data_IF_535154302166
#
_entry.id   IF_535154302166
#
_cell.length_a   1.000
_cell.length_b   1.000
_cell.length_c   1.000
_cell.angle_alpha   90.00
_cell.angle_beta   90.00
_cell.angle_gamma   90.00
#
_symmetry.space_group_name_H-M   'P 1'
#
loop_
_entity.id
_entity.type
_entity.pdbx_description
1 polymer ?
#
# COMPACT_ATOMS: atom_id res chain seq x y z
N UNK A 1 10.88 21.48 -7.03
CA UNK A 1 9.95 21.38 -6.50
C UNK A 1 9.16 21.31 -7.84
N UNK A 2 9.27 20.78 -9.03
CA UNK A 2 8.60 20.98 -9.96
C UNK A 2 7.87 19.49 -10.38
N UNK A 3 8.55 18.23 -9.42
CA UNK A 3 8.11 17.16 -9.65
C UNK A 3 6.44 16.34 -9.91
N UNK A 4 6.06 16.28 -10.63
CA UNK A 4 4.99 15.27 -11.75
C UNK A 4 5.19 13.78 -10.23
N UNK A 5 4.22 13.75 -9.97
CA UNK A 5 4.09 12.44 -8.81
C UNK A 5 3.22 11.79 -8.85
N UNK A 6 2.74 10.50 -9.34
CA UNK A 6 1.75 9.50 -9.45
C UNK A 6 1.51 8.73 -8.50
N UNK A 7 0.32 8.33 -7.41
CA UNK A 7 -0.02 7.46 -6.63
C UNK A 7 -1.25 6.64 -6.98
N UNK A 8 -1.01 4.92 -6.92
CA UNK A 8 -1.62 4.50 -7.79
C UNK A 8 -2.63 3.83 -6.59
N UNK A 9 -3.68 3.90 -6.74
CA UNK A 9 -4.45 2.63 -5.32
C UNK A 9 -4.68 3.83 -4.18
N UNK A 10 -4.02 5.19 -4.41
CA UNK A 10 -4.20 5.82 -3.34
C UNK A 10 -4.65 6.14 -2.14
N UNK A 11 -6.10 5.24 -1.99
CA UNK A 11 -7.14 5.13 -1.14
C UNK A 11 -7.32 6.62 -0.85
N UNK A 12 -7.28 7.25 0.49
CA UNK A 12 -7.29 8.67 1.35
C UNK A 12 -5.77 9.64 0.68
N UNK A 13 -5.17 9.72 -0.16
CA UNK A 13 -4.07 10.01 -0.58
C UNK A 13 -3.50 10.56 0.69
N UNK A 14 -3.35 10.22 1.78
CA UNK A 14 -1.95 10.47 3.06
C UNK A 14 -1.13 10.85 2.68
N UNK A 15 -0.54 10.01 1.83
CA UNK A 15 1.31 10.03 1.29
C UNK A 15 1.51 11.23 0.56
N UNK A 16 0.90 11.33 -0.26
CA UNK A 16 1.07 12.20 -1.19
C UNK A 16 0.39 13.69 -0.86
N UNK A 17 -0.78 13.26 -0.13
CA UNK A 17 -1.14 14.67 1.03
C UNK A 17 -0.30 15.65 1.55
N UNK A 18 0.80 14.67 2.40
CA UNK A 18 1.73 14.49 3.56
C UNK A 18 3.21 15.21 2.56
N UNK A 19 3.54 14.81 1.25
CA UNK A 19 4.39 15.16 0.67
C UNK A 19 4.05 16.44 0.33
N UNK A 20 3.29 16.87 0.03
CA UNK A 20 2.55 17.96 -0.69
C UNK A 20 2.39 19.56 0.25
N UNK A 21 2.22 18.80 1.44
CA UNK A 21 2.09 19.88 2.55
C UNK A 21 3.68 20.16 2.88
N UNK A 22 4.94 19.01 2.83
CA UNK A 22 6.20 19.39 3.42
C UNK A 22 7.18 20.18 2.26
N UNK A 23 6.82 19.61 1.01
CA UNK A 23 7.85 20.09 -0.26
C UNK A 23 7.01 21.23 -0.89
N UNK A 24 5.71 21.40 -0.90
CA UNK A 24 4.73 22.28 -1.65
C UNK A 24 5.13 22.44 -3.30
N UNK A 25 4.92 21.09 -3.82
CA UNK A 25 5.07 20.98 -5.41
C UNK A 25 4.66 21.71 -6.01
N UNK A 26 5.09 22.65 -7.04
CA UNK A 26 4.17 23.67 -7.90
C UNK A 26 2.93 22.72 -8.82
N UNK A 27 3.35 21.38 -9.11
CA UNK A 27 1.99 20.47 -9.86
C UNK A 27 1.56 19.66 -8.45
N UNK A 28 0.31 20.13 -8.35
CA UNK A 28 -0.63 19.38 -7.36
C UNK A 28 -0.20 17.28 -7.69
N UNK A 29 0.63 16.86 -6.31
CA UNK A 29 0.11 15.46 -6.88
C UNK A 29 -1.20 14.86 -7.25
N UNK A 30 -1.02 13.70 -7.83
CA UNK A 30 -2.05 13.02 -8.32
C UNK A 30 -2.03 11.62 -8.30
N UNK A 31 -3.44 11.21 -7.41
CA UNK A 31 -4.00 9.94 -6.04
C UNK A 31 -5.05 9.40 -7.51
N UNK A 32 -4.44 8.17 -7.86
CA UNK A 32 -5.97 6.88 -8.64
C UNK A 32 -6.32 6.14 -7.83
N UNK A 33 -7.18 6.44 -7.53
CA UNK A 33 -8.38 5.00 -7.50
C UNK A 33 -9.63 4.44 -8.17
N UNK A 34 -9.64 3.35 -8.03
CA UNK A 34 -11.12 2.69 -8.56
C UNK A 34 -12.03 2.89 -7.50
N UNK A 35 -12.16 3.29 -6.57
CA UNK A 35 -12.99 3.49 -4.80
C UNK A 35 -12.95 5.00 -4.83
N UNK A 36 -14.04 5.47 -4.89
CA UNK A 36 -14.24 7.33 -4.42
C UNK A 36 -13.74 7.47 -2.64
N UNK A 37 -13.15 7.68 -2.49
CA UNK A 37 -12.94 7.63 -0.58
C UNK A 37 -13.73 9.25 -0.24
N UNK A 38 -14.83 8.83 0.49
CA UNK A 38 -15.06 10.24 1.18
C UNK A 38 -14.11 11.20 1.74
N UNK A 39 -13.17 10.37 2.36
CA UNK A 39 -11.85 11.65 3.05
C UNK A 39 -10.38 11.53 2.21
N UNK A 40 -10.64 12.04 1.12
CA UNK A 40 -9.90 11.91 0.27
C UNK A 40 -9.38 13.62 0.69
N UNK A 41 -8.04 13.56 0.69
CA UNK A 41 -7.40 14.84 1.43
C UNK A 41 -7.37 15.66 -0.02
N UNK A 42 -7.51 16.96 0.48
CA UNK A 42 -8.09 18.02 -0.68
C UNK A 42 -6.92 18.88 -1.55
N UNK A 43 -5.59 18.69 -0.58
CA UNK A 43 -4.53 18.93 -1.09
C UNK A 43 -3.50 18.18 -2.66
N UNK A 44 -4.34 17.40 -2.90
CA UNK A 44 -3.81 16.47 -4.17
C UNK A 44 -5.22 16.65 -5.40
N UNK A 45 -4.84 16.02 -6.16
CA UNK A 45 -5.74 16.37 -7.30
C UNK A 45 -6.66 14.51 -7.38
N UNK A 46 -7.63 14.06 -6.92
CA UNK A 46 -8.10 12.81 -6.68
C UNK A 46 -8.49 12.54 -8.22
N UNK A 47 -8.87 11.56 -8.92
CA UNK A 47 -9.22 10.85 -10.15
C UNK A 47 -9.83 9.36 -9.86
N UNK A 48 -10.93 9.09 -9.51
CA UNK A 48 -11.55 7.66 -9.62
C UNK A 48 -11.35 7.05 -10.79
N UNK A 49 -10.56 6.31 -11.09
CA UNK A 49 -10.30 5.50 -12.56
C UNK A 49 -9.19 4.08 -11.75
N UNK A 50 -9.54 3.09 -13.38
CA UNK A 50 -8.72 1.95 -12.92
C UNK A 50 -7.01 2.80 -13.46
N UNK A 51 -6.08 1.90 -13.13
CA UNK A 51 -4.66 2.09 -13.09
C UNK A 51 -4.54 1.63 -14.47
N UNK A 52 -4.62 1.19 -15.29
CA UNK A 52 -4.08 1.02 -16.47
C UNK A 52 -4.54 2.05 -18.04
N UNK A 53 -5.84 1.69 -17.18
CA UNK A 53 -6.77 3.29 -18.15
C UNK A 53 -6.17 4.48 -17.67
N UNK A 54 -5.74 4.77 -16.96
CA UNK A 54 -4.69 6.58 -16.69
C UNK A 54 -3.48 6.20 -17.50
N UNK A 55 -3.16 5.21 -17.13
CA UNK A 55 -1.28 4.72 -17.56
C UNK A 55 -1.47 5.20 -19.32
N UNK A 56 -2.81 4.44 -19.63
CA UNK A 56 -2.58 4.46 -21.32
C UNK A 56 -2.51 6.09 -21.54
N UNK A 57 -2.45 7.23 -20.77
CA UNK A 57 -2.60 8.31 -21.46
C UNK A 57 -1.02 8.56 -21.24
N UNK A 58 -1.01 9.57 -22.05
CA UNK A 58 0.57 10.16 -22.22
C UNK A 58 1.44 10.59 -21.35
N UNK A 59 1.32 11.49 -20.43
CA UNK A 59 1.76 12.16 -19.13
C UNK A 59 2.64 11.37 -18.77
N UNK A 60 4.00 11.75 -18.00
CA UNK A 60 4.72 11.50 -17.74
C UNK A 60 5.27 12.06 -16.39
N UNK A 61 5.73 11.56 -15.31
CA UNK A 61 6.11 11.79 -13.69
C UNK A 61 7.67 11.00 -13.39
N UNK A 62 7.99 11.88 -12.62
CA UNK A 62 9.57 11.75 -11.80
C UNK A 62 8.92 10.93 -10.86
N UNK A 63 7.94 10.40 -10.16
CA UNK A 63 7.80 9.73 -9.25
C UNK A 63 6.23 8.74 -9.40
N UNK A 64 6.31 7.63 -9.30
CA UNK A 64 5.25 6.55 -9.38
C UNK A 64 5.33 6.02 -7.99
N UNK A 65 4.09 5.86 -7.14
CA UNK A 65 4.23 5.02 -5.73
C UNK A 65 3.01 3.89 -6.43
N UNK A 66 2.96 3.06 -5.47
CA UNK A 66 2.20 2.01 -5.49
C UNK A 66 2.36 1.65 -4.07
N UNK A 67 1.12 1.87 -3.46
CA UNK A 67 1.75 1.20 -1.90
C UNK A 67 0.25 0.44 -1.50
N UNK A 68 0.43 -0.67 -1.29
CA UNK A 68 -0.32 -1.77 -0.58
C UNK A 68 -1.47 -2.39 -1.39
N UNK A 69 -1.08 -1.87 -3.07
CA UNK A 69 -1.86 -2.41 -3.90
C UNK A 69 -1.31 -3.48 -4.40
N UNK A 70 -0.56 -3.97 -4.72
CA UNK A 70 -0.54 -5.25 -6.00
C UNK A 70 -1.15 -6.15 -5.66
N UNK A 71 -1.55 -6.50 -4.85
CA UNK A 71 -2.09 -7.97 -4.18
C UNK A 71 -3.44 -7.44 -4.90
N UNK A 72 -3.72 -6.46 -5.38
CA UNK A 72 -5.61 -6.56 -5.90
C UNK A 72 -5.52 -6.66 -7.50
N UNK A 73 -3.81 -7.02 -7.82
CA UNK A 73 -3.99 -7.22 -9.32
C UNK A 73 -3.83 -8.65 -9.87
N UNK A 74 -4.20 -8.87 -10.78
CA UNK A 74 -3.81 -10.80 -11.68
C UNK A 74 -2.34 -10.49 -11.65
N UNK A 75 -1.81 -11.80 -12.29
CA UNK A 75 -0.24 -11.65 -13.10
C UNK A 75 -0.29 -10.73 -13.96
N UNK A 76 -1.03 -11.13 -15.11
CA UNK A 76 -1.14 -10.37 -16.37
C UNK A 76 -1.24 -8.60 -15.93
N UNK A 77 -2.23 -8.16 -15.34
CA UNK A 77 -2.37 -6.88 -14.75
C UNK A 77 -1.58 -6.51 -14.67
N UNK A 78 -0.59 -7.24 -13.37
CA UNK A 78 0.50 -6.64 -12.60
C UNK A 78 1.26 -6.62 -13.77
N UNK A 79 1.57 -7.53 -14.71
CA UNK A 79 2.62 -7.41 -15.72
C UNK A 79 2.53 -5.88 -16.60
N UNK A 80 0.98 -5.61 -17.21
CA UNK A 80 0.76 -4.62 -18.22
C UNK A 80 0.64 -3.27 -17.01
N UNK A 81 0.62 -3.10 -15.76
CA UNK A 81 0.74 -1.88 -15.14
C UNK A 81 2.14 -1.51 -15.08
N UNK A 82 3.38 -2.36 -14.54
CA UNK A 82 4.63 -2.62 -14.32
C UNK A 82 5.13 -1.95 -15.60
N UNK A 83 4.81 -2.88 -17.49
CA UNK A 83 5.32 -1.64 -18.27
C UNK A 83 4.78 -0.62 -18.71
N UNK A 84 3.63 -0.15 -18.60
CA UNK A 84 3.23 1.03 -18.69
C UNK A 84 3.68 1.97 -17.61
N UNK A 85 3.75 2.08 -16.46
CA UNK A 85 4.42 2.53 -15.49
C UNK A 85 5.99 3.36 -15.43
N UNK A 86 6.74 2.30 -15.86
CA UNK A 86 7.81 2.61 -16.71
C UNK A 86 7.96 3.59 -17.81
N UNK A 87 7.04 3.41 -18.54
CA UNK A 87 6.90 4.18 -19.97
C UNK A 87 6.70 5.21 -19.76
N UNK A 88 5.78 5.20 -18.82
CA UNK A 88 5.45 6.84 -17.89
C UNK A 88 6.45 7.75 -16.94
N UNK A 89 7.34 7.06 -17.07
CA UNK A 89 8.51 7.70 -15.96
C UNK A 89 9.49 9.23 -17.02
N UNK A 90 9.35 9.49 -16.70
CA UNK A 90 10.33 10.49 -17.13
C UNK A 90 11.88 9.79 -16.94
N UNK A 91 13.24 10.58 -17.85
CA UNK A 91 14.59 10.37 -17.76
C UNK A 91 14.76 10.82 -16.07
N UNK A 92 15.34 9.72 -15.49
CA UNK A 92 15.78 9.46 -13.86
C UNK A 92 14.57 9.38 -13.00
N UNK A 93 13.28 9.47 -13.56
CA UNK A 93 12.22 9.23 -12.82
C UNK A 93 12.12 7.54 -11.93
N UNK A 94 11.47 7.65 -10.85
CA UNK A 94 11.21 6.96 -10.08
C UNK A 94 9.99 6.10 -10.01
N UNK A 95 10.21 4.85 -9.63
CA UNK A 95 9.32 3.91 -9.40
C UNK A 95 9.04 3.27 -8.62
N UNK A 96 8.36 3.39 -6.94
CA UNK A 96 8.29 2.68 -5.61
C UNK A 96 7.14 1.88 -5.48
N UNK A 97 7.69 0.72 -4.63
CA UNK A 97 6.34 -0.09 -4.65
C UNK A 97 6.43 -0.36 -3.27
N UNK A 98 5.49 -0.44 -2.21
CA UNK A 98 5.39 -0.30 -1.13
C UNK A 98 4.32 -1.80 -0.83
N UNK A 99 5.12 -2.56 0.22
CA UNK A 99 3.80 -3.76 0.74
C UNK A 99 4.43 -4.38 2.39
N UNK A 100 3.69 -4.71 2.83
CA UNK A 100 4.00 -5.50 3.93
C UNK A 100 5.35 -6.45 4.06
N UNK A 101 6.13 -6.83 4.67
CA UNK A 101 7.13 -7.58 5.01
C UNK A 101 6.51 -9.02 4.96
N UNK A 102 6.91 -9.86 3.89
CA UNK A 102 6.45 -11.19 3.59
C UNK A 102 7.05 -12.31 4.34
N UNK A 103 8.06 -11.94 5.53
CA UNK A 103 8.58 -12.77 5.88
C UNK A 103 9.03 -12.52 7.41
N UNK A 104 8.85 -12.75 8.52
CA UNK A 104 9.19 -12.48 9.89
C UNK A 104 8.28 -11.24 10.37
N UNK A 105 6.41 -11.42 9.86
CA UNK A 105 5.92 -10.10 10.24
C UNK A 105 5.75 -9.95 11.43
N UNK A 106 5.82 -9.09 11.88
CA UNK A 106 5.31 -8.60 13.26
C UNK A 106 3.93 -7.83 13.62
N UNK A 107 2.78 -7.89 12.77
CA UNK A 107 1.93 -7.17 12.99
C UNK A 107 0.86 -8.46 14.21
N UNK A 108 0.76 -7.84 15.20
CA UNK A 108 -0.52 -8.26 15.83
C UNK A 108 -1.54 -8.94 15.43
N UNK A 109 -2.36 -10.62 15.43
CA UNK A 109 -2.71 -11.29 14.88
C UNK A 109 -3.62 -11.83 15.81
N UNK A 110 -4.81 -11.99 15.83
CA UNK A 110 -6.19 -13.38 16.29
C UNK A 110 -5.57 -14.24 15.37
N UNK A 111 -6.04 -15.46 15.94
CA UNK A 111 -5.28 -17.04 15.05
C UNK A 111 -5.99 -16.85 13.90
N UNK A 112 -7.46 -16.64 13.25
CA UNK A 112 -7.93 -16.37 12.29
C UNK A 112 -7.05 -15.57 10.81
N UNK A 113 -7.06 -14.40 11.57
CA UNK A 113 -6.62 -13.12 11.32
C UNK A 113 -4.81 -14.00 10.86
N UNK A 114 -4.18 -14.33 11.66
CA UNK A 114 -2.91 -15.01 11.13
C UNK A 114 -2.38 -15.50 10.03
N UNK A 115 -3.94 -16.51 10.17
CA UNK A 115 -3.65 -17.88 8.95
C UNK A 115 -4.16 -16.83 7.84
N UNK A 116 -4.84 -16.02 7.58
CA UNK A 116 -5.42 -15.28 6.54
C UNK A 116 -4.07 -14.09 5.97
N UNK A 117 -3.39 -13.59 6.60
CA UNK A 117 -2.37 -13.00 6.95
C UNK A 117 -0.77 -14.03 6.34
N UNK A 118 -0.74 -14.59 6.30
CA UNK A 118 0.12 -15.96 6.26
C UNK A 118 -0.11 -16.01 4.54
N UNK A 119 -1.41 -17.08 4.31
CA UNK A 119 -1.35 -16.47 3.24
C UNK A 119 -2.00 -15.88 2.30
N UNK A 120 -1.92 -14.29 2.38
CA UNK A 120 -1.59 -13.47 1.50
C UNK A 120 0.09 -12.73 1.28
N UNK A 121 0.52 -12.82 2.56
CA UNK A 121 2.13 -12.44 2.34
C UNK A 121 2.79 -13.32 1.13
N UNK A 122 2.71 -14.83 1.24
CA UNK A 122 3.29 -15.57 0.90
C UNK A 122 2.96 -15.42 -1.20
N UNK A 123 1.83 -14.86 -1.20
CA UNK A 123 0.85 -14.45 -2.47
C UNK A 123 1.81 -13.22 -2.63
N UNK A 124 1.77 -12.20 -1.80
CA UNK A 124 2.99 -11.02 -2.25
C UNK A 124 4.12 -11.40 -2.32
N UNK A 125 5.10 -12.32 -1.80
CA UNK A 125 5.87 -13.14 -1.60
C UNK A 125 6.66 -13.52 -3.33
N UNK A 126 5.65 -13.51 -4.04
CA UNK A 126 5.31 -14.13 -5.11
C UNK A 126 5.16 -12.82 -6.13
N UNK A 127 4.14 -12.38 -5.93
CA UNK A 127 4.02 -10.90 -6.77
C UNK A 127 5.28 -10.10 -6.73
N UNK A 128 6.10 -10.07 -5.78
CA UNK A 128 7.41 -9.63 -5.55
C UNK A 128 8.70 -10.22 -6.99
N UNK A 129 8.26 -11.74 -6.95
CA UNK A 129 9.40 -12.22 -8.18
C UNK A 129 8.96 -11.59 -9.32
N UNK A 130 7.73 -11.52 -9.60
CA UNK A 130 7.21 -11.12 -11.05
C UNK A 130 7.12 -9.52 -10.98
N UNK A 131 7.61 -8.28 -9.98
CA UNK A 131 7.85 -7.17 -9.98
C UNK A 131 9.19 -6.96 -10.67
N UNK A 132 10.04 -7.78 -10.06
CA UNK A 132 11.82 -8.05 -10.08
C UNK A 132 11.91 -8.50 -11.72
N UNK A 133 11.29 -9.54 -11.69
CA UNK A 133 11.48 -10.26 -13.22
C UNK A 133 11.24 -9.07 -14.57
N UNK A 134 10.23 -8.16 -14.23
CA UNK A 134 9.67 -7.37 -15.01
C UNK A 134 10.87 -5.82 -15.00
N UNK A 135 10.72 -5.54 -13.79
CA UNK A 135 11.36 -4.05 -14.27
C UNK A 135 13.58 -4.03 -13.85
N UNK A 136 13.33 -5.21 -13.74
CA UNK A 136 15.11 -5.49 -13.78
C UNK A 136 15.90 -4.40 -12.84
N UNK A 137 17.09 -4.44 -12.16
CA UNK A 137 17.88 -3.60 -11.93
C UNK A 137 16.94 -2.57 -10.45
N UNK A 138 16.29 -3.80 -9.68
CA UNK A 138 15.63 -2.52 -8.95
C UNK A 138 16.38 -2.91 -7.42
N UNK A 139 16.23 -2.29 -6.54
CA UNK A 139 16.97 -2.16 -5.12
C UNK A 139 15.95 -2.43 -4.33
N UNK A 140 16.24 -2.70 -3.31
CA UNK A 140 15.14 -3.55 -1.70
C UNK A 140 15.70 -2.98 -0.78
N UNK A 141 14.54 -2.23 -0.06
CA UNK A 141 14.27 -1.40 1.17
C UNK A 141 13.99 -1.80 2.42
N UNK A 142 14.06 -1.63 3.49
CA UNK A 142 12.86 -2.18 4.44
C UNK A 142 12.66 -1.01 5.62
N UNK A 143 11.52 -0.16 5.54
CA UNK A 143 11.04 0.82 6.81
C UNK A 143 10.58 0.08 8.09
N UNK A 144 11.27 0.33 8.95
CA UNK A 144 10.68 -0.24 10.35
C UNK A 144 9.95 1.28 11.13
N UNK A 145 8.46 0.83 11.36
CA UNK A 145 7.69 1.60 12.27
C UNK A 145 7.52 1.07 13.48
N UNK A 146 8.06 1.70 14.40
CA UNK A 146 7.52 1.65 15.70
C UNK A 146 6.33 1.90 16.11
N UNK A 147 5.22 0.87 16.53
CA UNK A 147 4.12 1.52 16.76
C UNK A 147 3.90 0.83 18.03
N UNK A 148 3.31 2.24 18.54
CA UNK A 148 2.46 1.76 19.64
C UNK A 148 1.13 2.85 19.90
N UNK A 149 0.17 2.11 20.08
CA UNK A 149 -1.41 2.00 19.72
C UNK A 149 -2.01 1.57 21.45
N UNK A 150 -2.99 2.24 21.20
CA UNK A 150 -3.89 1.73 22.40
C UNK A 150 -4.81 0.64 22.25
N UNK A 151 -4.79 -0.46 22.80
CA UNK A 151 -5.83 -1.27 22.71
C UNK A 151 -7.28 -1.40 22.17
N UNK A 152 -7.80 -0.36 22.55
CA UNK A 152 -9.26 0.41 22.21
C UNK A 152 -9.20 0.62 20.61
N UNK A 153 -8.08 1.03 20.15
CA UNK A 153 -7.76 1.82 18.86
C UNK A 153 -7.27 0.60 17.82
N UNK A 154 -6.80 -0.03 18.68
CA UNK A 154 -6.05 -1.46 17.75
C UNK A 154 -7.70 -2.09 17.46
N UNK A 155 -8.58 -2.54 18.31
CA UNK A 155 -9.54 -3.39 18.39
C UNK A 155 -10.54 -3.24 17.59
N UNK A 156 -10.78 -1.35 17.52
CA UNK A 156 -11.64 -0.75 16.60
C UNK A 156 -10.95 -1.17 15.00
N UNK A 157 -9.84 -0.71 14.44
CA UNK A 157 -9.26 -0.81 13.67
C UNK A 157 -9.43 -2.26 13.19
N UNK A 158 -9.70 -3.62 13.61
CA UNK A 158 -10.06 -4.59 13.36
C UNK A 158 -11.08 -4.86 13.06
N UNK A 159 -12.03 -3.86 13.97
CA UNK A 159 -12.97 -3.97 13.41
C UNK A 159 -13.59 -3.29 12.03
N UNK A 160 -12.83 -2.34 11.64
CA UNK A 160 -13.34 -1.27 10.82
C UNK A 160 -12.37 -2.41 9.43
N UNK A 161 -11.75 -3.55 9.43
CA UNK A 161 -11.14 -4.10 8.33
C UNK A 161 -10.25 -3.64 7.96
N UNK A 162 -9.35 -2.79 8.65
CA UNK A 162 -8.07 -1.69 8.36
C UNK A 162 -6.82 -2.51 7.41
N UNK A 163 -7.06 -3.92 7.02
CA UNK A 163 -6.06 -4.90 6.71
C UNK A 163 -6.75 -5.79 5.45
N UNK A 164 -6.49 -5.53 4.19
CA UNK A 164 -7.45 -6.77 3.44
C UNK A 164 -7.29 -8.25 4.14
N UNK A 165 -6.61 -8.87 4.61
CA UNK A 165 -6.60 -9.80 4.85
C UNK A 165 -8.17 -10.20 5.74
N UNK A 166 -8.66 -8.88 6.44
CA UNK A 166 -9.93 -8.65 7.29
C UNK A 166 -11.41 -9.23 6.32
N UNK A 167 -11.35 -8.37 5.12
CA UNK A 167 -12.33 -8.34 4.27
C UNK A 167 -12.99 -9.55 3.93
N UNK A 168 -12.13 -10.35 3.56
CA UNK A 168 -12.56 -12.19 3.49
C UNK A 168 -13.39 -12.70 4.78
N UNK A 169 -13.27 -11.76 6.39
CA UNK A 169 -13.72 -12.86 7.28
C UNK A 169 -15.12 -12.39 7.72
N UNK A 170 -16.08 -13.06 8.20
CA UNK A 170 -17.26 -12.81 8.87
C UNK A 170 -17.49 -12.42 9.87
N UNK A 171 -18.43 -11.83 10.29
CA UNK A 171 -18.29 -10.95 11.23
C UNK A 171 -18.32 -11.81 12.66
N UNK A 172 -19.07 -12.76 12.86
CA UNK A 172 -18.67 -13.82 13.67
C UNK A 172 -17.52 -13.99 14.27
N UNK A 173 -16.38 -14.09 12.79
CA UNK A 173 -14.75 -14.40 13.16
C UNK A 173 -14.32 -13.29 13.49
N UNK A 174 -14.80 -12.11 13.20
CA UNK A 174 -13.92 -10.88 13.65
C UNK A 174 -14.23 -10.76 15.01
N UNK A 175 -15.65 -10.64 15.50
CA UNK A 175 -16.08 -10.79 16.97
C UNK A 175 -15.42 -11.79 17.38
N UNK A 176 -15.22 -13.01 17.44
CA UNK A 176 -14.29 -13.82 18.51
C UNK A 176 -12.84 -13.62 18.05
N UNK A 177 -12.45 -12.99 16.99
CA UNK A 177 -10.94 -12.48 16.88
C UNK A 177 -10.79 -11.95 17.89
N UNK A 178 -11.45 -10.21 18.21
CA UNK A 178 -11.70 -8.95 18.91
C UNK A 178 -11.64 -9.48 20.36
N UNK A 179 -11.52 -10.84 20.76
CA UNK A 179 -11.73 -11.14 22.35
C UNK A 179 -10.51 -12.27 22.65
N UNK A 180 -10.11 -12.58 21.31
CA UNK A 180 -8.72 -13.18 21.37
C UNK A 180 -7.47 -11.86 21.70
N UNK A 181 -7.83 -10.93 21.31
CA UNK A 181 -6.96 -9.69 20.92
C UNK A 181 -6.97 -9.16 22.40
N UNK A 182 -8.55 -8.81 23.23
CA UNK A 182 -8.74 -8.27 24.11
C UNK A 182 -7.89 -9.21 25.53
N UNK A 183 -7.68 -10.79 24.83
CA UNK A 183 -7.62 -11.67 26.21
C UNK A 183 -5.52 -11.52 26.51
N UNK A 184 -5.42 -11.32 25.06
CA UNK A 184 -3.88 -11.03 24.82
C UNK A 184 -3.24 -10.01 25.18
N UNK A 185 -3.59 -8.40 25.36
CA UNK A 185 -2.85 -7.41 25.15
C UNK A 185 -4.31 -7.07 26.86
N UNK A 186 -3.22 -6.55 27.72
CA UNK A 186 -3.59 -5.72 28.76
C UNK A 186 -4.46 -3.98 28.67
N UNK A 187 -2.76 -3.50 28.11
CA UNK A 187 -3.23 -1.85 27.73
C UNK A 187 -2.58 -1.43 26.75
N UNK A 188 -1.56 -1.52 26.29
CA UNK A 188 -1.00 -0.78 24.84
C UNK A 188 -0.39 -1.99 23.86
N UNK A 189 -0.54 -1.77 22.76
CA UNK A 189 -0.15 -2.69 21.86
C UNK A 189 0.75 -2.31 21.15
N UNK A 190 2.44 -2.98 21.06
CA UNK A 190 3.47 -2.68 20.83
C UNK A 190 4.16 -3.82 19.98
N UNK A 191 4.43 -2.84 18.81
CA UNK A 191 5.09 -3.69 17.46
C UNK A 191 5.97 -3.59 16.50
N UNK A 192 6.48 -3.80 15.70
CA UNK A 192 7.25 -3.06 14.71
C UNK A 192 6.48 -3.72 13.40
N UNK A 193 6.46 -2.61 12.79
CA UNK A 193 5.50 -2.46 11.56
C UNK A 193 6.44 -2.71 10.63
N UNK A 194 6.39 -3.13 9.27
CA UNK A 194 7.98 -3.25 8.52
C UNK A 194 7.17 -3.34 7.19
N UNK A 195 7.41 -2.52 6.43
CA UNK A 195 6.98 -2.11 4.94
C UNK A 195 8.54 -2.47 4.25
N UNK A 196 8.48 -3.60 3.09
CA UNK A 196 9.45 -3.37 2.00
C UNK A 196 8.97 -2.90 1.04
N UNK A 197 9.99 -2.30 0.27
CA UNK A 197 9.57 -1.08 -0.72
C UNK A 197 10.75 -1.69 -1.55
N UNK A 198 10.65 -1.64 -3.28
CA UNK A 198 11.27 -2.11 -3.88
C UNK A 198 11.32 -0.95 -5.16
N UNK A 199 12.52 -0.03 -5.28
CA UNK A 199 13.10 1.00 -5.86
C UNK A 199 13.18 0.48 -7.60
N UNK A 200 12.44 0.98 -8.62
CA UNK A 200 13.11 1.29 -9.88
C UNK A 200 13.54 2.68 -10.07
N UNK A 201 14.50 3.04 -10.55
CA UNK A 201 15.16 4.30 -11.71
C UNK A 201 15.18 3.99 -12.72
N UNK A 202 14.13 4.52 -13.74
CA UNK A 202 14.54 4.53 -15.22
C UNK A 202 15.80 5.57 -15.73
#
# INVERSE_FOLDING_TARGET
KNSKILDIGCGRANIISALQKKYKFRNKPIGIDIIANKNVKKNIVFKKIDALKYLEKKEKYDLILIKQTIHFFTNKRLNRLLNLAKKRLNPKGKLLIFSLKTKNNKIPCFKKMKIKLQKSLKRDEYLFKIIKKNLKYTKDFYFNFKVVISKKKYLWMIKSRYISCLLELKEKEVNKGLDEIKLKYKNNIKFVDTLKCILFSK
#
